data_IF_159239260801
#
_entry.id   IF_159239260801
#
_cell.length_a   1.000
_cell.length_b   1.000
_cell.length_c   1.000
_cell.angle_alpha   90.00
_cell.angle_beta   90.00
_cell.angle_gamma   90.00
#
_symmetry.space_group_name_H-M   'P 1'
#
loop_
_entity.id
_entity.type
_entity.pdbx_description
1 polymer ?
#
# COMPACT_ATOMS: atom_id res chain seq x y z
N UNK A 1 -13.65 11.42 -17.33
CA UNK A 1 -12.40 10.56 -17.73
C UNK A 1 -12.02 10.18 -16.71
N UNK A 2 -11.38 9.07 -16.56
CA UNK A 2 -10.27 8.60 -15.40
C UNK A 2 -9.21 8.25 -16.37
N UNK A 3 -8.05 9.59 -16.15
CA UNK A 3 -6.78 9.47 -16.70
C UNK A 3 -6.01 8.19 -16.71
N UNK A 4 -6.78 7.13 -15.95
CA UNK A 4 -5.57 5.60 -15.84
C UNK A 4 -6.90 4.60 -16.09
N UNK A 5 -6.25 3.59 -16.49
CA UNK A 5 -6.85 2.32 -16.42
C UNK A 5 -6.16 1.60 -14.90
N UNK A 6 -6.95 1.31 -14.01
CA UNK A 6 -6.88 0.14 -13.00
C UNK A 6 -6.72 -1.26 -14.06
N UNK A 7 -5.52 -1.37 -13.36
CA UNK A 7 -4.78 -2.67 -14.50
C UNK A 7 -4.29 -3.98 -13.57
N UNK A 8 -3.94 -3.64 -12.71
CA UNK A 8 -2.83 -4.19 -12.01
C UNK A 8 -3.76 -4.56 -10.16
N UNK A 9 -4.20 -5.82 -10.18
CA UNK A 9 -4.82 -6.01 -8.61
C UNK A 9 -3.64 -6.21 -7.42
N UNK A 10 -2.62 -5.78 -7.87
CA UNK A 10 -1.37 -5.61 -6.44
C UNK A 10 -0.62 -3.98 -6.67
N UNK A 11 -0.35 -3.71 -7.96
CA UNK A 11 0.14 -2.41 -8.16
C UNK A 11 -1.22 -1.04 -7.91
N UNK A 12 -2.10 -1.38 -7.82
CA UNK A 12 -3.32 -0.02 -7.82
C UNK A 12 -3.14 0.20 -6.23
N UNK A 13 -4.02 -1.05 -5.57
CA UNK A 13 -3.92 -0.75 -4.35
C UNK A 13 -2.25 -0.27 -3.44
N UNK A 14 -1.40 -0.66 -3.72
CA UNK A 14 0.32 -0.14 -3.55
C UNK A 14 0.13 1.25 -3.91
N UNK A 15 0.15 1.82 -4.95
CA UNK A 15 0.13 3.24 -5.11
C UNK A 15 -1.00 3.92 -4.09
N UNK A 16 -2.07 3.51 -3.97
CA UNK A 16 -3.24 3.70 -3.14
C UNK A 16 -2.60 4.04 -1.70
N UNK A 17 -2.07 2.87 -1.10
CA UNK A 17 -1.91 3.07 0.08
C UNK A 17 -0.49 3.68 0.58
N UNK A 18 0.37 4.21 -0.96
CA UNK A 18 1.61 5.29 -0.78
C UNK A 18 1.23 6.16 -0.64
N UNK A 19 -0.17 6.76 -1.57
CA UNK A 19 -0.47 7.81 -1.78
C UNK A 19 -0.77 8.71 -0.60
N UNK A 20 -1.74 7.49 0.13
CA UNK A 20 -2.37 8.15 1.32
C UNK A 20 -1.29 7.97 2.40
N UNK A 21 -0.21 6.87 2.77
CA UNK A 21 0.63 7.27 3.81
C UNK A 21 1.44 8.54 3.00
N UNK A 22 1.87 8.95 2.39
CA UNK A 22 2.35 9.84 2.12
C UNK A 22 1.25 11.45 2.26
N UNK A 23 0.26 11.21 2.71
CA UNK A 23 -0.70 12.56 2.23
C UNK A 23 -1.16 12.39 4.06
N UNK A 24 -0.87 11.39 4.69
CA UNK A 24 -1.05 11.48 6.15
C UNK A 24 0.25 11.66 6.47
N UNK A 25 1.36 11.61 5.99
CA UNK A 25 2.72 11.69 6.58
C UNK A 25 3.20 13.34 6.36
N UNK A 26 2.11 13.77 5.36
CA UNK A 26 2.56 15.43 4.86
C UNK A 26 1.18 16.19 5.26
N UNK A 27 0.67 15.77 6.07
CA UNK A 27 -0.82 17.06 6.79
C UNK A 27 -2.01 17.22 5.37
N UNK A 28 -1.66 16.39 4.59
CA UNK A 28 -2.87 16.77 2.97
C UNK A 28 -3.67 16.07 3.02
N UNK A 29 -4.67 16.48 2.80
CA UNK A 29 -6.25 15.72 2.11
C UNK A 29 -5.81 14.33 1.13
N UNK A 30 -6.09 12.90 1.49
CA UNK A 30 -6.01 12.28 0.59
C UNK A 30 -6.78 12.34 -0.71
N UNK A 31 -6.51 11.98 -1.91
CA UNK A 31 -7.74 12.51 -3.08
C UNK A 31 -8.70 10.96 -3.17
N UNK A 32 -9.99 11.59 -3.14
CA UNK A 32 -11.26 10.79 -2.97
C UNK A 32 -11.00 9.38 -3.64
N UNK A 33 -10.64 9.46 -5.48
CA UNK A 33 -10.31 8.21 -5.61
C UNK A 33 -9.40 6.99 -5.58
N UNK A 34 -8.59 7.80 -4.08
CA UNK A 34 -7.95 6.39 -3.79
C UNK A 34 -8.67 5.51 -2.88
N UNK A 35 -9.67 6.19 -2.13
CA UNK A 35 -10.59 5.22 -1.72
C UNK A 35 -11.18 4.28 -2.29
N UNK A 36 -11.57 4.56 -3.77
CA UNK A 36 -12.09 3.60 -4.50
C UNK A 36 -11.18 2.37 -5.36
N UNK A 37 -10.18 2.40 -5.03
CA UNK A 37 -9.32 1.48 -5.07
C UNK A 37 -9.65 0.13 -4.61
N UNK A 38 -9.93 -1.02 -4.34
CA UNK A 38 -9.86 -2.17 -4.32
C UNK A 38 -8.68 -2.28 -3.77
N UNK A 39 -8.79 -3.45 -1.89
CA UNK A 39 -7.20 -3.85 -1.65
C UNK A 39 -6.97 -4.84 -2.76
N UNK A 40 -6.05 -5.38 -2.91
CA UNK A 40 -5.49 -6.79 -3.30
C UNK A 40 -6.54 -7.90 -2.86
N UNK A 41 -6.54 -8.85 -4.12
CA UNK A 41 -7.11 -10.13 -3.69
C UNK A 41 -6.89 -11.19 -3.01
N UNK A 42 -5.76 -11.11 -2.91
CA UNK A 42 -4.61 -12.06 -2.05
C UNK A 42 -3.83 -11.32 -1.17
N UNK A 43 -3.47 -11.53 0.16
CA UNK A 43 -2.20 -10.79 0.83
C UNK A 43 -0.88 -11.18 0.23
N UNK A 44 -0.60 -9.73 -0.14
CA UNK A 44 0.93 -9.42 -0.58
C UNK A 44 1.66 -9.04 -0.09
N UNK A 45 2.67 -9.99 -0.18
CA UNK A 45 3.83 -10.06 0.76
C UNK A 45 5.17 -9.43 -0.08
N UNK A 46 5.53 -8.10 -0.55
CA UNK A 46 6.54 -7.67 -1.33
C UNK A 46 7.38 -8.18 -0.68
N UNK A 47 8.12 -8.24 0.20
CA UNK A 47 9.90 -9.17 0.34
C UNK A 47 9.75 -10.42 -0.49
N UNK A 48 9.08 -10.74 -0.73
CA UNK A 48 9.27 -12.50 -1.11
C UNK A 48 9.80 -13.43 -0.65
N UNK A 49 10.10 -12.83 0.72
CA UNK A 49 10.56 -14.02 1.58
C UNK A 49 9.64 -14.75 2.76
N UNK A 50 9.27 -15.95 2.64
CA UNK A 50 8.48 -16.89 3.55
C UNK A 50 9.15 -16.32 4.86
N UNK A 51 9.74 -16.29 5.63
CA UNK A 51 10.74 -15.99 7.11
C UNK A 51 10.00 -14.39 7.26
N UNK A 52 10.30 -13.81 6.20
CA UNK A 52 10.04 -12.09 6.42
C UNK A 52 8.15 -12.16 6.81
N UNK A 53 7.60 -12.89 6.75
CA UNK A 53 6.00 -12.45 6.24
C UNK A 53 5.54 -12.45 7.77
N UNK A 54 5.66 -12.82 9.00
CA UNK A 54 5.62 -12.21 10.31
C UNK A 54 5.88 -11.40 10.55
N UNK A 55 7.07 -10.56 10.36
CA UNK A 55 7.56 -9.26 10.63
C UNK A 55 7.06 -8.30 10.15
N UNK A 56 6.80 -8.68 8.44
CA UNK A 56 6.18 -7.81 7.21
C UNK A 56 4.36 -7.12 8.29
N UNK A 57 3.93 -8.64 8.81
CA UNK A 57 2.95 -7.91 8.87
C UNK A 57 2.49 -6.97 10.31
N UNK A 58 3.62 -7.18 11.29
CA UNK A 58 3.66 -6.97 12.37
C UNK A 58 4.22 -5.15 11.80
N UNK A 59 5.32 -4.71 11.22
CA UNK A 59 5.93 -4.05 10.50
C UNK A 59 5.11 -2.79 9.69
N UNK A 60 4.28 -3.71 8.80
CA UNK A 60 3.05 -2.88 8.21
C UNK A 60 2.36 -1.78 8.77
N UNK A 61 2.09 -0.98 8.23
CA UNK A 61 1.65 0.50 8.23
C UNK A 61 0.32 0.47 7.74
N UNK A 62 -0.77 0.88 8.72
CA UNK A 62 -2.07 0.37 8.56
C UNK A 62 -2.54 0.79 7.09
N UNK A 63 -2.14 1.83 7.03
CA UNK A 63 -2.47 2.37 5.25
C UNK A 63 -2.47 1.23 4.11
N UNK A 64 -1.38 0.39 4.38
CA UNK A 64 -0.98 -1.13 3.54
C UNK A 64 -1.63 -1.98 3.75
N UNK A 65 -1.97 -2.33 5.17
CA UNK A 65 -2.54 -3.69 6.27
C UNK A 65 -3.97 -3.50 5.34
N UNK A 66 -4.92 -2.12 5.68
CA UNK A 66 -6.04 -2.37 5.18
C UNK A 66 -6.29 -3.10 3.51
N UNK A 67 -4.88 -2.78 2.60
CA UNK A 67 -5.50 -3.02 0.94
C UNK A 67 -4.87 -4.27 1.05
N UNK A 68 -4.44 -5.40 2.25
CA UNK A 68 -3.66 -6.72 2.21
C UNK A 68 -2.54 -6.80 1.58
N UNK A 69 -1.62 -5.48 1.63
CA UNK A 69 -0.24 -5.08 1.11
C UNK A 69 0.49 -5.66 2.65
N UNK A 70 1.59 -6.43 2.33
CA UNK A 70 2.85 -6.65 3.78
C UNK A 70 4.32 -5.95 3.44
N UNK A 71 4.26 -5.00 3.96
CA UNK A 71 5.79 -4.07 3.78
C UNK A 71 6.50 -4.13 5.08
N UNK A 72 8.07 -4.55 5.02
CA UNK A 72 8.53 -4.02 5.74
C UNK A 72 9.06 -2.59 6.27
N UNK A 73 9.25 -1.97 7.69
CA UNK A 73 9.21 -1.14 7.90
C UNK A 73 10.09 0.15 7.27
N UNK A 74 10.75 -0.22 6.78
CA UNK A 74 12.29 0.77 5.60
C UNK A 74 11.24 0.81 4.52
N UNK A 75 10.34 0.04 3.90
CA UNK A 75 9.76 0.33 2.96
C UNK A 75 9.93 1.78 1.92
N UNK A 76 9.26 2.76 2.98
CA UNK A 76 9.21 4.34 2.20
C UNK A 76 10.39 5.25 2.91
N UNK A 77 11.38 4.83 3.00
CA UNK A 77 12.55 4.94 3.69
C UNK A 77 13.52 6.12 2.51
N UNK A 78 13.28 7.10 2.59
CA UNK A 78 14.65 7.81 1.87
C UNK A 78 15.59 8.67 2.64
N UNK A 79 17.25 7.86 2.16
CA UNK A 79 17.92 8.27 2.74
C UNK A 79 19.06 8.83 1.47
#
# INVERSE_FOLDING_TARGET
>A
MSPFKYGDNRFDPLLASTIEYLCDEMQIEVPAWVWEIPPCKEPWFMAGVENLKAIAIAESPAHFRRRKIFVLSNFLSRV
#
